data_IF_841971470691
#
_entry.id   IF_841971470691
#
_cell.length_a   1.000
_cell.length_b   1.000
_cell.length_c   1.000
_cell.angle_alpha   90.00
_cell.angle_beta   90.00
_cell.angle_gamma   90.00
#
_symmetry.space_group_name_H-M   'P 1'
#
loop_
_entity.id
_entity.type
_entity.pdbx_description
1 polymer ?
#
# COMPACT_ATOMS: atom_id res chain seq x y z
N UNK A 1 -6.04 8.90 17.34
CA UNK A 1 -7.12 8.17 17.83
C UNK A 1 -6.96 7.10 17.37
N UNK A 2 -6.17 6.01 17.61
CA UNK A 2 -6.21 5.03 17.43
C UNK A 2 -7.62 4.35 17.80
N UNK A 3 -8.10 3.61 17.12
CA UNK A 3 -9.47 2.45 17.56
C UNK A 3 -10.67 3.30 16.68
N UNK A 4 -10.70 3.65 15.61
CA UNK A 4 -11.69 3.84 14.47
C UNK A 4 -12.07 2.40 13.34
N UNK A 5 -11.41 1.13 14.25
CA UNK A 5 -12.19 0.00 13.68
C UNK A 5 -11.34 -0.15 12.15
N UNK A 6 -10.36 0.85 11.94
CA UNK A 6 -9.90 0.71 10.11
C UNK A 6 -9.87 -0.89 9.56
N UNK A 7 -8.49 -1.16 10.33
CA UNK A 7 -7.89 -2.54 10.25
C UNK A 7 -9.17 -3.85 10.04
N UNK A 8 -10.01 -3.56 11.11
CA UNK A 8 -10.94 -4.77 11.14
C UNK A 8 -11.67 -4.37 9.87
N UNK A 9 -12.52 -3.29 9.43
CA UNK A 9 -13.39 -2.95 8.12
C UNK A 9 -12.49 -3.51 7.17
N UNK A 10 -11.21 -3.60 6.73
CA UNK A 10 -10.37 -3.45 5.85
C UNK A 10 -10.04 -5.37 5.69
N UNK A 11 -10.47 -6.03 7.07
CA UNK A 11 -10.06 -7.58 6.77
C UNK A 11 -11.40 -7.77 6.62
N UNK A 12 -12.31 -7.47 6.85
CA UNK A 12 -14.10 -7.85 6.81
C UNK A 12 -14.16 -8.09 5.18
N UNK A 13 -13.78 -6.53 4.52
CA UNK A 13 -13.77 -6.61 2.95
C UNK A 13 -12.73 -7.57 2.74
N UNK A 14 -11.53 -7.97 3.14
CA UNK A 14 -11.07 -8.92 2.42
C UNK A 14 -11.66 -10.43 2.49
N UNK A 15 -12.23 -10.94 3.46
CA UNK A 15 -12.57 -12.06 3.75
C UNK A 15 -13.55 -12.52 3.11
N UNK A 16 -14.08 -11.56 2.10
CA UNK A 16 -14.62 -11.79 0.66
C UNK A 16 -14.04 -12.62 -0.38
N UNK A 17 -12.45 -12.69 -0.18
CA UNK A 17 -11.75 -13.37 -1.18
C UNK A 17 -10.70 -14.21 -0.32
N UNK A 18 -10.83 -14.37 0.96
CA UNK A 18 -9.51 -15.26 1.85
C UNK A 18 -10.35 -15.58 2.75
N UNK A 19 -9.07 -16.18 4.12
CA UNK A 19 -9.08 -16.25 5.28
C UNK A 19 -8.36 -14.92 6.27
N UNK A 20 -8.95 -13.97 6.21
CA UNK A 20 -8.34 -12.19 6.73
C UNK A 20 -8.98 -12.14 8.28
N UNK A 21 -8.04 -11.79 9.04
CA UNK A 21 -8.99 -11.21 10.11
C UNK A 21 -7.40 -9.61 10.35
N UNK A 22 -8.07 -9.20 11.52
CA UNK A 22 -7.62 -7.73 11.63
C UNK A 22 -6.12 -8.09 12.21
N UNK A 23 -5.49 -8.91 12.30
CA UNK A 23 -4.14 -9.30 13.17
C UNK A 23 -3.49 -9.51 11.95
N UNK A 24 -4.12 -10.45 11.02
CA UNK A 24 -3.13 -11.18 9.76
C UNK A 24 -3.34 -10.56 8.74
N UNK A 25 -3.29 -9.42 8.57
CA UNK A 25 -3.48 -8.50 6.87
C UNK A 25 -2.50 -8.77 6.25
N UNK A 26 -2.75 -8.64 4.65
CA UNK A 26 -1.64 -9.39 4.18
C UNK A 26 -0.56 -8.23 3.84
N UNK A 27 -0.44 -7.28 4.14
CA UNK A 27 1.26 -6.33 3.98
C UNK A 27 1.07 -5.25 4.72
N UNK A 28 2.25 -4.65 5.05
CA UNK A 28 2.42 -3.77 6.17
C UNK A 28 3.07 -2.36 5.46
N UNK A 29 2.75 -1.64 5.54
CA UNK A 29 4.10 -0.16 5.30
C UNK A 29 5.45 -0.49 5.99
N UNK A 30 5.80 -1.22 6.78
CA UNK A 30 7.03 -2.05 7.33
C UNK A 30 8.02 -2.57 6.09
N UNK A 31 6.92 -3.19 5.33
CA UNK A 31 7.90 -3.99 4.38
C UNK A 31 8.69 -3.16 3.24
N UNK A 32 9.46 -4.02 2.15
CA UNK A 32 10.04 -3.29 1.49
C UNK A 32 9.53 -2.89 0.12
N UNK A 33 9.87 -1.92 -0.28
CA UNK A 33 9.16 -1.47 -1.15
C UNK A 33 8.93 -2.39 -2.51
N UNK A 34 10.06 -3.53 -3.18
CA UNK A 34 10.15 -4.75 -4.02
C UNK A 34 8.89 -5.85 -3.34
N UNK A 35 8.77 -5.94 -2.11
CA UNK A 35 7.95 -7.11 -1.67
C UNK A 35 6.44 -6.21 -1.81
N UNK A 36 6.40 -4.84 -1.55
CA UNK A 36 4.93 -4.66 -1.65
C UNK A 36 4.41 -4.41 -3.35
N UNK A 37 5.33 -4.39 -3.86
CA UNK A 37 5.33 -4.34 -5.80
C UNK A 37 4.94 -5.68 -6.23
N UNK A 38 5.57 -6.65 -5.63
CA UNK A 38 5.54 -7.84 -5.76
C UNK A 38 3.95 -8.57 -5.58
N UNK A 39 3.81 -8.35 -4.30
CA UNK A 39 2.64 -8.42 -3.37
C UNK A 39 1.27 -7.95 -4.41
N UNK A 40 1.45 -6.44 -4.45
CA UNK A 40 0.38 -6.32 -5.51
C UNK A 40 0.20 -6.66 -6.81
N UNK A 41 1.61 -6.73 -7.56
CA UNK A 41 1.63 -7.19 -8.91
C UNK A 41 0.65 -9.10 -8.62
N UNK A 42 1.13 -10.00 -7.47
CA UNK A 42 0.75 -11.19 -7.31
C UNK A 42 -1.52 -11.00 -7.00
N UNK A 43 -1.21 -10.04 -6.46
CA UNK A 43 -3.24 -9.50 -6.50
C UNK A 43 -3.96 -9.77 -7.41
N UNK A 44 -3.29 -9.24 -8.57
CA UNK A 44 -3.57 -8.15 -9.61
C UNK A 44 -5.05 -7.93 -9.52
N UNK A 45 -6.39 -8.59 -9.68
CA UNK A 45 -7.61 -8.31 -9.64
C UNK A 45 -8.09 -8.21 -8.28
N UNK A 46 -7.32 -8.49 -7.01
CA UNK A 46 -7.88 -8.78 -5.65
C UNK A 46 -7.10 -7.09 -5.05
N UNK A 47 -8.27 -6.91 -4.17
CA UNK A 47 -7.99 -5.55 -3.30
C UNK A 47 -6.97 -6.87 -2.42
N UNK A 48 -5.30 -5.57 -2.18
CA UNK A 48 -4.65 -6.02 -1.18
C UNK A 48 -4.37 -4.77 0.16
N UNK A 49 -4.82 -5.30 1.13
CA UNK A 49 -4.63 -3.79 2.41
C UNK A 49 -3.22 -3.82 2.61
N UNK A 50 -2.72 -2.86 2.19
CA UNK A 50 -0.83 -2.23 2.81
C UNK A 50 -1.29 -1.59 4.32
N UNK A 51 -1.33 -2.14 5.43
CA UNK A 51 -1.54 -1.51 7.16
C UNK A 51 -0.59 -0.96 7.75
N UNK A 52 -0.68 -0.25 8.81
CA UNK A 52 0.60 0.47 9.54
C UNK A 52 0.82 1.77 9.14
N UNK A 53 0.44 2.40 8.58
CA UNK A 53 0.80 3.59 7.92
C UNK A 53 0.75 4.70 9.62
N UNK A 54 1.87 4.97 9.83
CA UNK A 54 2.67 5.76 10.72
C UNK A 54 3.96 6.19 10.72
N UNK A 55 3.57 7.85 9.84
CA UNK A 55 4.98 8.52 9.80
C UNK A 55 5.37 8.85 11.03
N UNK A 56 6.30 8.45 11.74
CA UNK A 56 6.79 8.71 13.13
C UNK A 56 7.60 10.63 13.35
N UNK A 57 8.03 10.85 14.02
CA UNK A 57 8.37 12.44 14.26
C UNK A 57 9.71 12.40 13.69
N UNK A 58 10.69 11.20 13.56
CA UNK A 58 11.80 11.39 12.39
C UNK A 58 11.59 11.62 11.31
N UNK A 59 11.91 12.89 11.11
CA UNK A 59 11.78 13.19 9.76
C UNK A 59 12.55 12.88 8.45
N UNK A 60 13.65 11.62 9.19
CA UNK A 60 14.73 10.99 7.82
C UNK A 60 13.23 9.68 7.61
N UNK A 61 13.09 9.51 8.30
CA UNK A 61 12.08 7.86 8.48
C UNK A 61 10.67 8.15 7.88
N UNK A 62 10.42 9.23 8.35
CA UNK A 62 9.28 10.15 7.35
C UNK A 62 9.23 10.19 6.24
N UNK A 63 10.42 10.80 5.55
CA UNK A 63 10.40 10.94 4.16
C UNK A 63 10.84 9.94 3.65
N UNK A 64 11.52 9.03 4.01
CA UNK A 64 11.27 7.28 3.54
C UNK A 64 10.25 6.23 3.63
N UNK A 65 9.68 6.49 4.42
CA UNK A 65 8.28 5.98 4.06
C UNK A 65 7.67 6.76 2.65
N UNK A 66 6.73 8.52 3.18
CA UNK A 66 6.66 9.12 2.25
C UNK A 66 7.06 8.63 0.40
N UNK A 67 8.42 8.50 0.79
CA UNK A 67 8.72 8.34 -0.47
C UNK A 67 8.86 7.09 -1.16
N UNK A 68 8.24 5.91 -0.16
CA UNK A 68 8.04 4.77 -0.59
C UNK A 68 6.65 4.77 -1.13
N UNK A 69 5.50 5.21 -0.57
CA UNK A 69 4.22 5.36 -0.45
C UNK A 69 3.85 6.23 -1.90
N UNK A 70 4.63 7.16 -1.82
CA UNK A 70 4.62 7.81 -3.32
C UNK A 70 4.70 6.87 -4.90
N UNK A 71 6.01 6.04 -4.52
CA UNK A 71 6.43 5.14 -5.67
C UNK A 71 5.51 4.33 -5.66
N UNK A 72 4.63 3.49 -4.62
CA UNK A 72 3.78 2.62 -5.07
C UNK A 72 2.52 3.01 -5.82
N UNK A 73 2.32 4.49 -5.11
CA UNK A 73 1.28 5.15 -5.68
C UNK A 73 1.01 5.48 -6.88
N UNK A 74 2.09 5.53 -7.24
CA UNK A 74 2.43 6.16 -8.65
C UNK A 74 2.83 4.94 -10.05
N UNK A 75 3.24 3.92 -9.17
CA UNK A 75 3.59 2.80 -9.78
C UNK A 75 2.42 2.55 -10.22
N UNK A 76 1.12 2.01 -9.27
CA UNK A 76 -0.29 1.68 -9.80
C UNK A 76 -1.03 2.68 -10.21
N UNK A 77 -0.83 3.98 -10.45
CA UNK A 77 -1.29 4.89 -11.16
C UNK A 77 -1.02 4.56 -13.11
N UNK A 78 0.15 4.67 -13.03
CA UNK A 78 0.91 4.41 -13.99
C UNK A 78 0.94 2.68 -15.30
N UNK A 79 0.51 2.01 -14.32
CA UNK A 79 1.11 0.50 -14.11
C UNK A 79 2.33 0.18 -14.70
N UNK A 80 3.04 1.05 -14.21
CA UNK A 80 4.71 0.84 -14.22
C UNK A 80 5.30 0.85 -12.90
N UNK A 81 6.75 -1.20 -13.52
CA UNK A 81 7.39 -1.34 -12.10
C UNK A 81 9.05 -0.41 -12.77
N UNK A 82 9.93 -0.80 -11.60
CA UNK A 82 11.03 -0.54 -12.33
C UNK A 82 11.69 -2.08 -13.00
N UNK A 83 12.13 -1.19 -13.97
CA UNK A 83 13.08 -2.62 -14.77
C UNK A 83 14.13 -2.67 -14.48
N UNK A 84 14.65 -3.80 -14.25
CA UNK A 84 15.99 -4.09 -14.18
C UNK A 84 16.55 -5.18 -15.16
N UNK A 85 17.56 -4.95 -15.25
CA UNK A 85 18.95 -6.00 -16.13
C UNK A 85 19.32 -7.05 -15.15
N UNK A 86 19.50 -8.44 -15.75
CA UNK A 86 20.45 -9.30 -15.57
C UNK A 86 21.79 -8.81 -15.75
N UNK A 87 22.94 -9.78 -14.99
CA UNK A 87 24.25 -10.08 -15.45
C UNK A 87 24.59 -10.37 -16.75
N UNK A 88 23.52 -10.54 -17.77
CA UNK A 88 23.59 -11.41 -18.93
C UNK A 88 22.70 -10.29 -20.18
N UNK A 89 22.96 -9.35 -20.28
CA UNK A 89 21.91 -8.49 -20.45
C UNK A 89 20.56 -8.31 -20.67
N UNK A 90 20.08 -9.64 -20.53
CA UNK A 90 18.22 -9.62 -20.61
C UNK A 90 17.71 -9.00 -19.47
N UNK A 91 16.57 -8.02 -19.83
CA UNK A 91 15.83 -7.89 -18.93
C UNK A 91 14.79 -9.06 -17.68
N UNK A 92 14.42 -8.67 -16.64
CA UNK A 92 14.54 -9.45 -15.11
C UNK A 92 12.80 -8.91 -15.31
N UNK A 93 11.95 -9.48 -15.22
CA UNK A 93 10.81 -9.76 -14.71
C UNK A 93 10.61 -8.37 -14.08
N UNK A 94 9.51 -7.21 -14.56
CA UNK A 94 9.30 -6.29 -13.66
C UNK A 94 8.03 -6.25 -12.99
N UNK A 95 7.87 -6.50 -11.94
CA UNK A 95 6.63 -6.38 -11.06
C UNK A 95 6.04 -4.71 -10.85
N UNK A 96 4.74 -4.80 -11.97
CA UNK A 96 3.95 -3.43 -11.56
C UNK A 96 2.90 -3.81 -10.83
N UNK A 97 2.43 -2.48 -9.86
CA UNK A 97 1.38 -3.20 -9.53
C UNK A 97 0.07 -3.19 -10.09
N UNK A 98 -1.02 -4.49 -9.93
CA UNK A 98 -1.92 -5.01 -11.06
C UNK A 98 -3.34 -4.73 -9.62
N UNK A 99 -2.87 -5.20 -8.49
CA UNK A 99 -4.15 -5.45 -7.52
C UNK A 99 -4.32 -3.87 -6.89
N UNK A 100 -5.98 -3.74 -6.33
CA UNK A 100 -6.52 -2.49 -5.92
C UNK A 100 -5.61 -2.65 -4.06
N UNK A 101 -5.01 -1.29 -4.02
CA UNK A 101 -4.16 -0.85 -3.60
C UNK A 101 -5.04 0.03 -2.17
N UNK A 102 -5.45 -0.75 -1.22
CA UNK A 102 -6.44 -0.51 0.10
C UNK A 102 -5.41 0.23 1.30
N UNK A 103 -5.01 1.25 1.93
CA UNK A 103 -4.33 1.45 3.19
C UNK A 103 -5.55 2.07 4.13
N UNK A 104 -4.77 1.95 5.13
CA UNK A 104 -5.17 2.85 6.48
C UNK A 104 -3.96 3.66 7.08
N UNK A 105 -5.02 4.52 7.96
CA UNK A 105 -3.52 5.73 8.50
C UNK A 105 -4.79 6.68 9.36
N UNK A 106 -3.65 6.83 10.22
CA UNK A 106 -3.99 8.62 11.02
C UNK A 106 -3.92 9.60 10.01
N UNK A 107 -3.12 9.71 9.07
CA UNK A 107 -2.86 10.72 8.27
C UNK A 107 -2.26 10.36 7.16
N UNK A 108 -3.12 11.04 5.48
CA UNK A 108 -3.03 10.76 4.52
C UNK A 108 -1.99 10.95 4.27
N UNK A 109 -1.00 10.24 3.12
CA UNK A 109 0.26 10.58 2.22
C UNK A 109 0.02 12.10 1.86
N UNK A 110 1.20 12.57 1.81
CA UNK A 110 0.98 14.00 1.49
C UNK A 110 1.63 13.75 -0.04
N UNK A 111 1.45 14.91 -0.80
CA UNK A 111 1.82 15.12 -2.37
C UNK A 111 0.27 15.49 -3.26
N UNK A 112 0.66 16.82 -3.68
CA UNK A 112 -0.24 17.27 -4.42
C UNK A 112 -0.92 16.38 -6.13
N UNK A 113 0.10 16.01 -6.63
CA UNK A 113 0.11 14.69 -7.60
C UNK A 113 -0.61 13.52 -7.72
N UNK A 114 -0.84 13.03 -6.24
CA UNK A 114 -1.13 11.80 -5.98
C UNK A 114 -2.59 11.32 -5.56
N UNK A 115 -3.09 12.46 -5.16
CA UNK A 115 -4.26 12.45 -4.52
C UNK A 115 -5.75 12.58 -5.71
N UNK A 116 -5.42 12.45 -6.99
CA UNK A 116 -6.12 12.56 -7.71
C UNK A 116 -6.70 11.42 -7.70
N UNK A 117 -5.94 10.18 -7.41
CA UNK A 117 -5.93 8.50 -7.85
C UNK A 117 -5.92 8.04 -6.37
N UNK A 118 -6.67 8.65 -5.15
CA UNK A 118 -6.78 7.86 -3.89
C UNK A 118 -8.48 8.60 -3.93
N UNK A 119 -9.12 7.31 -3.37
CA UNK A 119 -10.34 8.04 -2.55
C UNK A 119 -10.42 7.70 -1.23
N UNK A 120 -10.38 8.50 -0.58
CA UNK A 120 -10.38 8.54 0.97
C UNK A 120 -11.03 8.42 1.43
N UNK A 121 -11.66 7.56 2.49
CA UNK A 121 -12.98 7.74 2.91
C UNK A 121 -12.54 7.86 4.40
N UNK A 122 -13.34 8.81 5.35
CA UNK A 122 -12.66 9.54 7.00
C UNK A 122 -13.63 8.19 7.89
N UNK A 123 -13.20 7.43 8.19
CA UNK A 123 -14.22 6.80 9.33
C UNK A 123 -14.14 7.68 10.78
N UNK A 124 -15.14 8.09 11.51
CA UNK A 124 -15.75 8.24 12.87
C UNK A 124 -16.16 7.63 13.68
N UNK A 125 -15.66 7.57 14.67
CA UNK A 125 -16.27 6.73 15.89
C UNK A 125 -17.69 7.20 16.11
N UNK A 126 -18.71 6.57 15.79
CA UNK A 126 -19.84 7.02 16.30
C UNK A 126 -19.89 7.12 17.84
N UNK A 127 -20.29 8.58 18.19
CA UNK A 127 -20.09 8.92 20.18
C UNK A 127 -21.06 8.25 20.69
#
# INVERSE_FOLDING_TARGET
MSGSYKSTLSALALCHFGDFDNNHLPASWRDTGNQLEKLLFTAKDLPLVIDDWAPGQDNNKKRELEAKAEHIIRAQGNHQGRGRMRSDTTSRLSYYPRGILVTSGEHTPSGHSHTARIISVRLEKDG
#
